data_IF_180067027315
#
_entry.id   IF_180067027315
#
_cell.length_a   1.000
_cell.length_b   1.000
_cell.length_c   1.000
_cell.angle_alpha   90.00
_cell.angle_beta   90.00
_cell.angle_gamma   90.00
#
_symmetry.space_group_name_H-M   'P 1'
#
loop_
_entity.id
_entity.type
_entity.pdbx_description
1 polymer ?
#
# COMPACT_ATOMS: atom_id res chain seq x y z
N UNK A 1 7.66 6.40 -20.45
CA UNK A 1 7.73 7.57 -19.85
C UNK A 1 8.97 7.85 -18.67
N UNK A 2 9.71 8.82 -18.85
CA UNK A 2 10.60 9.05 -17.99
C UNK A 2 9.98 8.85 -16.71
N UNK A 3 10.29 8.19 -15.51
CA UNK A 3 10.25 8.31 -13.93
C UNK A 3 10.32 10.10 -13.87
N UNK A 4 9.03 10.39 -12.81
CA UNK A 4 9.28 11.40 -11.89
C UNK A 4 10.42 11.41 -10.99
N UNK A 5 10.29 12.59 -10.54
CA UNK A 5 11.33 12.62 -8.83
C UNK A 5 10.91 11.97 -7.94
N UNK A 6 9.62 11.32 -7.72
CA UNK A 6 8.81 10.92 -6.64
C UNK A 6 8.92 9.37 -6.68
N UNK A 7 8.64 8.83 -8.23
CA UNK A 7 9.21 7.61 -8.73
C UNK A 7 10.38 7.02 -8.75
N UNK A 8 11.36 8.15 -8.59
CA UNK A 8 12.88 7.81 -8.84
C UNK A 8 13.36 7.54 -7.13
N UNK A 9 13.05 8.07 -6.37
CA UNK A 9 13.00 8.11 -5.12
C UNK A 9 12.54 6.81 -4.36
N UNK A 10 11.14 6.63 -4.75
CA UNK A 10 10.86 5.29 -4.05
C UNK A 10 11.52 3.86 -5.22
N UNK A 11 11.71 4.07 -5.99
CA UNK A 11 12.69 2.82 -6.94
C UNK A 11 14.00 2.73 -6.33
N UNK A 12 14.64 3.94 -6.27
CA UNK A 12 16.18 3.54 -5.39
C UNK A 12 15.62 3.37 -3.97
N UNK A 13 14.61 3.65 -3.43
CA UNK A 13 14.20 3.72 -1.94
C UNK A 13 14.30 1.59 -1.98
N UNK A 14 13.58 1.43 -2.85
CA UNK A 14 13.31 -0.15 -2.50
C UNK A 14 14.42 -1.22 -3.36
N UNK A 15 14.94 -0.36 -4.42
CA UNK A 15 15.86 -1.18 -5.08
C UNK A 15 16.93 -1.57 -4.11
N UNK A 16 17.63 -0.20 -2.82
CA UNK A 16 18.44 -0.68 -2.31
C UNK A 16 18.00 -1.89 -0.60
N UNK A 17 16.78 -1.63 -0.51
CA UNK A 17 16.11 -2.58 0.63
C UNK A 17 15.38 -3.81 0.49
N UNK A 18 15.18 -4.41 -1.60
CA UNK A 18 14.45 -5.68 -1.22
C UNK A 18 14.62 -6.64 -0.85
N UNK A 19 15.79 -6.52 0.01
CA UNK A 19 16.23 -8.02 0.71
C UNK A 19 15.79 -7.88 2.39
N UNK A 20 15.12 -6.82 2.34
CA UNK A 20 14.03 -6.63 3.78
C UNK A 20 12.84 -6.71 3.56
N UNK A 21 12.23 -6.92 2.47
CA UNK A 21 10.84 -7.20 2.36
C UNK A 21 10.90 -8.64 2.17
N UNK A 22 11.54 -9.76 2.20
CA UNK A 22 10.94 -11.06 1.76
C UNK A 22 11.11 -11.69 3.28
N UNK A 23 11.02 -13.11 3.29
CA UNK A 23 10.50 -13.71 4.29
C UNK A 23 10.73 -13.50 5.93
N UNK A 24 9.90 -13.12 6.51
CA UNK A 24 9.74 -13.07 7.94
C UNK A 24 9.46 -11.44 8.20
N UNK A 25 8.99 -10.60 6.75
CA UNK A 25 8.26 -9.47 7.22
C UNK A 25 6.94 -9.04 7.31
N UNK A 26 6.71 -8.22 8.42
CA UNK A 26 5.48 -7.95 9.24
C UNK A 26 4.59 -7.92 7.94
N UNK A 27 4.42 -7.59 6.42
CA UNK A 27 3.77 -8.03 5.30
C UNK A 27 3.63 -9.15 4.87
N UNK A 28 3.92 -10.42 5.27
CA UNK A 28 4.01 -11.75 4.80
C UNK A 28 2.31 -12.07 5.30
N UNK A 29 1.95 -11.29 6.27
CA UNK A 29 0.51 -11.75 7.36
C UNK A 29 -0.19 -10.64 6.29
N UNK A 30 -1.26 -11.26 5.54
CA UNK A 30 -1.84 -10.71 4.61
C UNK A 30 -3.62 -11.19 5.19
N UNK A 31 -3.53 -11.32 6.51
CA UNK A 31 -5.46 -11.81 6.96
C UNK A 31 -5.74 -10.12 6.37
N UNK A 32 -5.75 -8.98 6.74
CA UNK A 32 -6.16 -8.06 6.01
C UNK A 32 -6.47 -7.97 4.59
N UNK A 33 -6.23 -8.47 3.77
CA UNK A 33 -6.27 -8.74 2.16
C UNK A 33 -7.08 -10.07 2.66
N UNK A 34 -7.07 -11.09 3.24
CA UNK A 34 -8.39 -11.76 3.12
C UNK A 34 -9.35 -10.84 3.26
N UNK A 35 -9.16 -10.25 4.68
CA UNK A 35 -10.95 -9.83 5.39
C UNK A 35 -11.52 -9.21 3.95
N UNK A 36 -10.60 -8.13 3.51
CA UNK A 36 -11.55 -7.63 2.12
C UNK A 36 -11.96 -8.48 1.21
N UNK A 37 -11.10 -8.99 0.76
CA UNK A 37 -11.63 -10.27 -0.60
C UNK A 37 -12.68 -10.82 -0.14
N UNK A 38 -12.57 -11.39 1.52
CA UNK A 38 -14.24 -12.16 1.83
C UNK A 38 -15.38 -11.76 1.33
N UNK A 39 -16.52 -12.77 1.00
CA UNK A 39 -18.01 -12.05 0.14
C UNK A 39 -17.40 -11.09 -0.59
N UNK A 40 -16.65 -10.99 -1.59
CA UNK A 40 -16.42 -10.44 -3.12
C UNK A 40 -16.91 -11.69 -3.70
N UNK A 41 -18.11 -11.21 -4.84
CA UNK A 41 -18.00 -12.07 -5.96
C UNK A 41 -17.45 -11.94 -7.13
N UNK A 42 -15.86 -12.55 -6.96
CA UNK A 42 -14.66 -12.93 -7.59
C UNK A 42 -14.48 -13.98 -7.67
N UNK A 43 -14.40 -14.75 -9.52
CA UNK A 43 -14.48 -15.35 -10.14
C UNK A 43 -13.48 -16.83 -9.22
N UNK A 44 -13.12 -17.78 -9.51
CA UNK A 44 -12.13 -18.72 -8.81
C UNK A 44 -11.21 -18.02 -9.41
N UNK A 45 -10.94 -18.40 -11.11
CA UNK A 45 -10.23 -18.63 -12.16
C UNK A 45 -9.64 -17.34 -12.68
N UNK A 46 -10.03 -16.10 -11.83
CA UNK A 46 -9.81 -14.67 -12.34
C UNK A 46 -8.31 -14.17 -12.31
N UNK A 47 -8.38 -13.36 -13.24
CA UNK A 47 -7.02 -12.76 -13.81
C UNK A 47 -6.92 -11.53 -12.92
N UNK A 48 -6.25 -11.59 -11.99
CA UNK A 48 -5.42 -10.80 -11.14
C UNK A 48 -4.22 -9.75 -11.23
N UNK A 49 -4.65 -8.55 -10.95
CA UNK A 49 -3.16 -7.47 -11.32
C UNK A 49 -3.08 -7.20 -9.67
N UNK A 50 -1.94 -7.66 -9.38
CA UNK A 50 -1.54 -6.96 -7.92
C UNK A 50 -0.51 -6.08 -8.05
N UNK A 51 -0.43 -4.34 -8.40
CA UNK A 51 -0.23 -3.06 -8.20
C UNK A 51 0.96 -2.84 -6.85
N UNK A 52 2.15 -2.54 -7.24
CA UNK A 52 3.34 -2.33 -6.41
C UNK A 52 3.54 -3.69 -5.51
N UNK A 53 3.71 -4.69 -5.89
CA UNK A 53 3.76 -5.74 -5.21
C UNK A 53 4.59 -5.81 -3.75
N UNK A 54 6.04 -5.09 -4.42
CA UNK A 54 7.00 -5.57 -3.50
C UNK A 54 7.54 -6.96 -3.52
N UNK A 55 7.61 -7.59 -2.63
CA UNK A 55 8.41 -8.87 -2.37
C UNK A 55 7.19 -10.06 -2.81
N UNK A 56 6.06 -9.54 -3.02
CA UNK A 56 5.08 -10.47 -3.64
C UNK A 56 4.07 -11.07 -2.65
N UNK A 57 4.02 -10.56 -1.63
CA UNK A 57 2.42 -11.26 -0.07
C UNK A 57 1.19 -11.25 -0.98
N UNK A 58 1.11 -10.23 -1.77
CA UNK A 58 -0.36 -10.40 -1.93
C UNK A 58 -0.20 -10.85 -3.17
N UNK A 59 0.42 -10.95 -3.81
CA UNK A 59 0.57 -11.76 -4.73
C UNK A 59 0.55 -13.20 -4.74
N UNK A 60 1.43 -13.41 -3.81
CA UNK A 60 1.42 -15.54 -3.21
C UNK A 60 -0.12 -15.75 -2.62
N UNK A 61 -0.59 -14.54 -1.88
CA UNK A 61 -2.25 -15.00 -1.39
C UNK A 61 -2.90 -15.42 -2.63
N UNK A 62 -3.22 -14.29 -3.41
CA UNK A 62 -3.53 -14.28 -4.62
C UNK A 62 -3.62 -15.74 -5.89
N UNK A 63 -2.38 -16.57 -5.97
CA UNK A 63 -2.39 -17.09 -6.31
C UNK A 63 -2.68 -18.63 -5.70
N UNK A 64 -2.31 -18.56 -4.58
CA UNK A 64 -2.90 -19.54 -3.18
C UNK A 64 -4.61 -19.87 -3.34
N UNK A 65 -5.18 -18.82 -4.02
CA UNK A 65 -6.80 -18.29 -3.49
C UNK A 65 -7.15 -19.50 -5.15
N UNK A 66 -5.82 -19.67 -6.10
CA UNK A 66 -6.66 -19.91 -7.26
C UNK A 66 -6.43 -18.89 -8.43
N UNK A 67 -6.51 -17.74 -8.32
CA UNK A 67 -6.43 -16.44 -9.09
C UNK A 67 -5.01 -16.62 -10.12
N UNK A 68 -5.23 -16.42 -11.47
CA UNK A 68 -3.99 -16.13 -12.62
C UNK A 68 -3.12 -14.92 -12.30
N UNK A 69 -2.11 -14.53 -11.76
CA UNK A 69 -1.98 -13.44 -11.11
C UNK A 69 -0.81 -12.89 -11.91
N UNK A 70 -0.50 -11.63 -12.07
CA UNK A 70 0.30 -10.77 -12.45
C UNK A 70 0.55 -9.75 -11.39
N UNK A 71 1.67 -9.98 -10.98
CA UNK A 71 2.51 -9.41 -10.11
C UNK A 71 3.60 -8.28 -10.88
N UNK A 72 3.13 -6.92 -10.62
CA UNK A 72 3.78 -5.50 -10.85
C UNK A 72 4.32 -4.65 -9.73
N UNK A 73 5.96 -4.50 -10.72
CA UNK A 73 6.71 -3.25 -9.75
C UNK A 73 7.33 -2.35 -10.82
N UNK A 74 7.36 -1.14 -9.69
CA UNK A 74 8.17 -0.26 -10.62
C UNK A 74 9.83 -0.51 -10.43
N UNK A 75 10.27 -1.22 -9.35
CA UNK A 75 11.60 -1.94 -8.81
C UNK A 75 12.03 -2.98 -9.38
N UNK A 76 12.86 -3.98 -10.32
CA UNK A 76 13.55 -4.90 -10.87
C UNK A 76 14.00 -5.73 -9.67
N UNK A 77 14.78 -5.49 -8.28
CA UNK A 77 14.89 -6.01 -7.80
C UNK A 77 13.44 -6.39 -6.62
N UNK A 78 12.47 -6.03 -6.85
CA UNK A 78 11.42 -6.30 -6.11
C UNK A 78 10.82 -7.39 -7.07
N UNK A 79 11.05 -7.46 -7.99
CA UNK A 79 9.88 -8.48 -9.37
C UNK A 79 11.29 -9.58 -8.99
N UNK A 80 12.69 -9.49 -8.99
CA UNK A 80 13.30 -11.17 -8.59
C UNK A 80 13.00 -11.23 -7.25
N UNK A 81 13.09 -10.76 -6.54
CA UNK A 81 12.18 -11.22 -5.02
C UNK A 81 10.50 -12.30 -5.04
N UNK A 82 9.69 -11.29 -6.23
CA UNK A 82 8.82 -12.31 -6.47
C UNK A 82 8.66 -13.68 -7.27
N UNK A 83 9.47 -13.55 -8.08
CA UNK A 83 9.98 -15.02 -9.04
C UNK A 83 10.44 -15.78 -7.86
N UNK A 84 11.73 -15.23 -7.11
CA UNK A 84 12.24 -16.74 -6.18
C UNK A 84 11.43 -17.29 -5.23
N UNK A 85 10.38 -16.00 -4.72
CA UNK A 85 9.36 -16.36 -3.34
C UNK A 85 8.28 -17.35 -4.20
N UNK A 86 7.86 -17.20 -5.57
CA UNK A 86 7.14 -18.12 -5.61
C UNK A 86 7.02 -19.34 -6.15
N UNK A 87 8.74 -19.69 -6.70
CA UNK A 87 9.60 -20.79 -7.29
C UNK A 87 9.62 -21.62 -5.84
N UNK A 88 10.02 -20.96 -4.69
CA UNK A 88 10.03 -21.46 -3.70
C UNK A 88 8.61 -22.37 -2.81
N UNK A 89 7.50 -21.59 -3.69
CA UNK A 89 6.48 -21.54 -3.31
C UNK A 89 5.67 -22.75 -4.35
N UNK A 90 5.74 -22.94 -5.12
CA UNK A 90 5.66 -23.76 -6.24
C UNK A 90 4.34 -23.09 -7.04
N UNK A 91 4.23 -21.55 -6.82
CA UNK A 91 3.05 -20.77 -7.27
C UNK A 91 3.79 -20.54 -8.29
N UNK A 92 3.00 -20.12 -9.71
CA UNK A 92 3.01 -19.46 -10.82
C UNK A 92 2.13 -17.95 -10.56
N UNK A 93 3.09 -17.21 -10.51
CA UNK A 93 3.19 -15.54 -11.19
C UNK A 93 3.71 -15.25 -11.80
N UNK A 94 3.31 -14.53 -12.89
CA UNK A 94 3.77 -13.66 -13.56
C UNK A 94 4.08 -12.26 -12.95
N UNK A 95 5.37 -11.71 -13.77
CA UNK A 95 5.73 -10.30 -13.37
C UNK A 95 6.17 -9.50 -14.22
N UNK A 96 6.03 -8.05 -14.15
CA UNK A 96 5.79 -7.45 -15.10
C UNK A 96 6.40 -5.95 -14.39
N UNK A 97 7.12 -5.36 -15.18
CA UNK A 97 7.63 -3.97 -14.87
C UNK A 97 7.23 -2.65 -15.52
N UNK A 98 6.71 -1.92 -14.69
CA UNK A 98 6.13 -0.76 -15.07
C UNK A 98 5.38 0.47 -13.85
N UNK A 99 5.29 1.30 -14.10
CA UNK A 99 4.67 2.23 -12.83
C UNK A 99 3.24 2.04 -12.70
N UNK A 100 2.71 1.83 -11.40
CA UNK A 100 1.41 1.51 -10.98
C UNK A 100 0.34 2.94 -11.79
N UNK A 101 0.74 3.96 -12.56
CA UNK A 101 0.24 5.83 -12.73
C UNK A 101 0.01 5.12 -14.64
N UNK A 102 0.77 4.32 -15.07
CA UNK A 102 0.58 3.90 -16.35
C UNK A 102 0.81 3.03 -17.07
N UNK A 103 -0.60 1.61 -16.90
CA UNK A 103 -0.36 0.00 -17.18
C UNK A 103 -0.61 -0.18 -18.25
N UNK A 104 0.27 -0.68 -18.58
CA UNK A 104 0.44 -1.30 -20.42
C UNK A 104 -0.38 -2.89 -20.31
N UNK A 105 -1.87 -2.48 -20.25
CA UNK A 105 -2.42 -3.69 -20.27
C UNK A 105 -4.19 -2.73 -21.24
N UNK A 106 -4.66 -3.45 -21.64
CA UNK A 106 -5.46 -3.46 -22.48
C UNK A 106 -6.32 -3.23 -21.64
N UNK A 107 -7.68 -1.93 -21.68
CA UNK A 107 -9.29 -1.98 -21.12
C UNK A 107 -9.92 -3.48 -20.84
N UNK A 108 -10.26 -3.75 -19.65
CA UNK A 108 -11.36 -4.71 -19.33
C UNK A 108 -10.57 -6.23 -19.52
N UNK A 109 -9.13 -6.23 -19.19
CA UNK A 109 -8.11 -7.38 -19.12
C UNK A 109 -8.15 -8.11 -17.36
N UNK A 110 -8.75 -7.45 -16.44
CA UNK A 110 -8.74 -8.11 -15.12
C UNK A 110 -10.00 -7.92 -13.97
N UNK A 111 -9.81 -9.16 -13.52
CA UNK A 111 -11.37 -9.39 -12.55
C UNK A 111 -11.25 -8.65 -10.99
N UNK A 112 -10.13 -8.94 -11.05
CA UNK A 112 -9.58 -7.92 -9.64
C UNK A 112 -8.21 -7.52 -10.22
N UNK A 113 -7.81 -5.99 -9.63
CA UNK A 113 -6.43 -5.23 -9.26
C UNK A 113 -6.62 -4.72 -7.68
N UNK A 114 -5.57 -4.98 -7.28
CA UNK A 114 -4.89 -5.13 -5.69
C UNK A 114 -4.15 -4.06 -5.88
N UNK A 115 -3.57 -3.20 -4.43
CA UNK A 115 -2.69 -2.68 -4.30
C UNK A 115 -2.32 -2.92 -2.52
N UNK A 116 -1.46 -3.13 -2.32
CA UNK A 116 -0.87 -3.09 -0.81
C UNK A 116 -0.12 -2.39 -0.35
N UNK A 117 -0.23 -1.65 0.60
CA UNK A 117 0.84 -0.83 1.64
C UNK A 117 1.93 -0.12 0.48
N UNK A 118 1.44 0.49 -0.63
CA UNK A 118 2.28 1.06 -1.62
C UNK A 118 1.44 2.54 -2.17
N UNK A 119 0.42 2.60 -2.39
CA UNK A 119 0.01 3.87 -2.78
C UNK A 119 0.63 5.32 -2.51
N UNK A 120 0.86 5.24 -1.12
CA UNK A 120 1.32 6.48 -0.21
C UNK A 120 2.52 7.03 -0.94
N UNK A 121 3.22 5.78 -1.94
CA UNK A 121 4.94 6.35 -2.73
C UNK A 121 4.33 6.61 -4.03
N UNK A 122 2.89 7.32 -4.65
CA UNK A 122 2.96 7.27 -5.82
C UNK A 122 2.72 9.13 -5.67
N UNK A 123 2.98 9.20 -6.79
CA UNK A 123 3.08 10.47 -7.39
C UNK A 123 1.71 11.08 -8.10
N UNK A 124 0.85 9.91 -8.44
CA UNK A 124 -0.49 10.17 -9.12
C UNK A 124 -1.52 9.16 -8.32
N UNK A 125 -2.04 9.69 -7.47
CA UNK A 125 -2.62 8.09 -6.48
C UNK A 125 -4.13 8.68 -7.56
N UNK A 126 -4.59 9.48 -8.52
CA UNK A 126 -5.61 9.51 -8.97
C UNK A 126 -5.39 9.04 -10.89
N UNK A 127 -4.36 9.37 -11.12
CA UNK A 127 -3.94 8.51 -11.97
C UNK A 127 -3.71 6.60 -11.88
N UNK A 128 -3.19 6.48 -10.79
CA UNK A 128 -3.48 4.86 -10.61
C UNK A 128 -4.91 3.87 -10.05
N UNK A 129 -5.54 5.12 -9.28
CA UNK A 129 -7.03 5.09 -9.47
C UNK A 129 -7.62 4.88 -11.04
N UNK A 130 -7.69 5.58 -11.49
CA UNK A 130 -7.82 5.79 -13.23
C UNK A 130 -7.23 4.64 -14.13
N UNK A 131 -6.19 4.12 -14.00
CA UNK A 131 -5.43 2.93 -15.20
C UNK A 131 -5.90 2.01 -14.30
N UNK A 132 -6.53 1.84 -13.37
CA UNK A 132 -6.85 0.37 -12.08
C UNK A 132 -8.36 0.01 -12.78
N UNK A 133 -9.35 1.39 -12.88
CA UNK A 133 -10.26 1.17 -13.26
C UNK A 133 -10.09 0.77 -14.79
N UNK A 134 -9.47 1.14 -16.07
CA UNK A 134 -9.67 0.94 -16.92
C UNK A 134 -9.57 -0.15 -17.33
N UNK A 135 -8.19 -1.05 -16.65
CA UNK A 135 -7.35 -2.13 -17.09
C UNK A 135 -8.74 -3.32 -16.41
N UNK A 136 -9.90 -2.33 -15.46
CA UNK A 136 -10.88 -3.86 -15.06
C UNK A 136 -11.81 -4.12 -15.90
N UNK A 137 -12.23 -5.23 -15.82
CA UNK A 137 -13.55 -5.76 -17.06
C UNK A 137 -14.86 -5.15 -15.95
N UNK A 138 -15.64 -5.02 -16.33
CA UNK A 138 -17.21 -4.49 -15.79
C UNK A 138 -17.58 -5.70 -14.95
N UNK A 139 -17.74 -5.46 -13.91
CA UNK A 139 -18.07 -5.99 -12.61
C UNK A 139 -17.06 -6.48 -11.63
N UNK A 140 -15.79 -6.51 -12.35
CA UNK A 140 -14.22 -6.46 -11.28
C UNK A 140 -14.27 -5.49 -10.33
N UNK A 141 -13.80 -5.76 -9.54
CA UNK A 141 -12.64 -5.33 -8.31
C UNK A 141 -11.43 -4.45 -8.19
N UNK A 142 -11.50 -3.45 -7.81
CA UNK A 142 -10.95 -2.78 -7.24
C UNK A 142 -10.50 -2.79 -5.79
N UNK A 143 -9.10 -2.91 -4.85
CA UNK A 143 -8.80 -3.71 -3.99
C UNK A 143 -7.65 -2.47 -2.96
N UNK A 144 -7.49 -1.80 -2.40
CA UNK A 144 -6.77 -1.09 -1.53
C UNK A 144 -6.55 -0.95 -0.43
N UNK A 145 -5.24 -1.54 0.35
CA UNK A 145 -4.92 -1.12 1.77
C UNK A 145 -3.48 -0.54 1.89
N UNK A 146 -3.96 0.50 2.30
CA UNK A 146 -3.03 1.74 3.05
C UNK A 146 -3.14 2.29 3.93
N UNK A 147 -1.53 2.96 4.42
CA UNK A 147 -2.08 3.94 5.52
C UNK A 147 -2.74 5.13 5.03
N UNK A 148 -3.53 5.38 6.35
CA UNK A 148 -4.77 6.84 6.18
C UNK A 148 -4.42 7.83 7.04
N UNK A 149 -5.25 9.13 6.99
CA UNK A 149 -5.48 9.91 8.11
C UNK A 149 -7.06 9.96 7.78
N UNK A 150 -7.23 10.85 9.54
CA UNK A 150 -8.35 11.14 9.56
C UNK A 150 -9.14 11.85 8.37
N UNK A 151 -10.17 11.65 8.32
CA UNK A 151 -11.14 13.08 7.65
C UNK A 151 -11.03 14.39 8.37
N UNK A 152 -11.01 15.56 7.86
CA UNK A 152 -11.18 16.62 8.51
C UNK A 152 -10.09 16.97 10.01
N UNK A 153 -8.91 16.50 9.97
CA UNK A 153 -8.24 16.50 11.51
C UNK A 153 -6.68 17.03 10.14
N UNK A 154 -6.69 18.44 9.90
CA UNK A 154 -5.53 18.74 8.73
C UNK A 154 -4.21 18.50 9.74
N UNK A 155 -4.58 19.21 11.13
CA UNK A 155 -3.03 19.13 11.91
C UNK A 155 -2.26 17.79 12.15
N UNK A 156 -3.66 16.88 12.38
CA UNK A 156 -2.81 15.44 12.61
C UNK A 156 -2.58 14.72 11.42
N UNK A 157 -3.02 15.25 9.88
CA UNK A 157 -2.71 15.04 8.85
C UNK A 157 -1.03 15.65 8.79
N UNK A 158 -0.96 16.60 8.58
CA UNK A 158 0.72 17.32 8.37
C UNK A 158 1.32 16.55 9.17
N UNK A 159 1.26 16.33 10.86
CA UNK A 159 1.88 16.02 12.10
C UNK A 159 2.57 14.55 11.39
N UNK A 160 1.54 13.68 10.67
CA UNK A 160 1.65 12.48 10.61
C UNK A 160 2.65 12.06 9.23
N UNK A 161 2.17 13.34 7.86
CA UNK A 161 3.07 13.58 6.95
C UNK A 161 4.65 13.89 6.98
N UNK A 162 4.61 14.35 7.93
CA UNK A 162 6.08 14.96 8.51
C UNK A 162 6.93 13.81 9.16
N UNK A 163 6.30 13.15 10.52
CA UNK A 163 7.20 11.77 10.67
C UNK A 163 7.38 10.69 9.71
N UNK A 164 6.39 10.45 8.67
CA UNK A 164 6.67 9.84 7.70
C UNK A 164 7.75 9.83 6.85
N UNK A 165 7.58 11.44 6.05
CA UNK A 165 8.61 12.34 5.29
C UNK A 165 10.25 11.72 5.73
N UNK A 166 10.52 12.00 6.93
CA UNK A 166 11.64 11.84 7.99
C UNK A 166 12.00 10.55 8.33
N UNK A 167 10.95 9.53 8.23
CA UNK A 167 11.42 8.20 8.80
C UNK A 167 11.31 7.83 6.90
N UNK A 168 10.84 8.00 6.23
CA UNK A 168 11.25 7.45 4.95
C UNK A 168 11.74 8.62 3.82
N UNK A 169 12.06 8.87 3.44
CA UNK A 169 12.16 9.95 1.92
C UNK A 169 11.20 9.58 0.75
N UNK A 170 11.35 8.61 0.58
CA UNK A 170 10.12 8.13 -0.49
C UNK A 170 8.60 8.15 -0.58
N UNK A 171 8.56 8.24 0.92
CA UNK A 171 7.17 8.70 0.99
C UNK A 171 6.41 9.98 0.54
N UNK A 172 5.46 10.02 -0.56
CA UNK A 172 5.13 11.06 -0.49
C UNK A 172 3.90 11.81 0.16
N UNK A 173 2.35 10.78 0.25
CA UNK A 173 1.38 11.28 1.19
C UNK A 173 0.28 9.99 1.25
N UNK A 174 0.11 10.21 2.40
CA UNK A 174 -0.91 9.75 2.77
C UNK A 174 -2.22 9.91 2.47
N UNK A 175 -3.57 9.62 1.94
CA UNK A 175 -4.70 9.88 1.60
C UNK A 175 -5.62 9.58 2.12
N UNK A 176 -6.90 10.77 2.73
CA UNK A 176 -8.12 10.30 3.91
C UNK A 176 -8.89 9.70 3.08
N UNK A 177 -9.72 8.72 3.49
CA UNK A 177 -10.89 8.34 3.11
C UNK A 177 -11.96 9.04 1.98
N UNK A 178 -12.17 9.84 2.37
CA UNK A 178 -12.46 10.81 1.42
C UNK A 178 -12.34 10.74 0.18
N UNK A 179 -10.88 11.32 0.14
CA UNK A 179 -10.08 11.13 -1.17
C UNK A 179 -9.81 10.18 -2.16
N UNK A 180 -10.20 8.88 -1.18
CA UNK A 180 -9.91 7.55 -1.86
C UNK A 180 -11.30 7.17 -2.48
N UNK A 181 -12.30 7.83 -1.87
CA UNK A 181 -13.85 8.02 -2.57
C UNK A 181 -13.63 8.50 -3.60
N UNK A 182 -13.65 9.83 -3.69
CA UNK A 182 -13.82 10.66 -4.57
C UNK A 182 -13.00 10.03 -5.84
N UNK A 183 -11.72 9.66 -5.42
CA UNK A 183 -10.80 9.33 -6.69
C UNK A 183 -11.52 7.97 -7.65
N UNK A 184 -12.03 6.95 -6.73
CA UNK A 184 -12.61 5.48 -7.19
C UNK A 184 -14.13 6.51 -8.20
N UNK A 185 -14.53 7.04 -7.37
CA UNK A 185 -16.28 7.82 -7.73
C UNK A 185 -15.80 8.59 -9.25
N UNK A 186 -14.72 8.94 -9.57
CA UNK A 186 -14.39 10.04 -10.54
C UNK A 186 -14.04 8.97 -11.76
N UNK A 187 -12.83 7.54 -11.24
CA UNK A 187 -12.78 6.73 -12.26
C UNK A 187 -14.29 5.73 -12.82
N UNK A 188 -15.13 6.19 -12.45
CA UNK A 188 -16.59 5.01 -12.25
C UNK A 188 -16.60 3.98 -11.38
N UNK A 189 -15.98 4.07 -10.39
CA UNK A 189 -15.74 2.94 -9.26
C UNK A 189 -16.81 3.08 -8.26
N UNK A 190 -18.05 2.03 -8.00
CA UNK A 190 -18.84 1.84 -7.05
C UNK A 190 -18.23 1.27 -5.71
N UNK A 191 -17.80 2.26 -4.25
CA UNK A 191 -16.95 2.06 -3.41
C UNK A 191 -18.33 1.13 -2.72
N UNK A 192 -17.87 0.16 -2.79
CA UNK A 192 -18.58 -1.04 -2.10
C UNK A 192 -18.40 -1.58 -0.51
N UNK A 193 -17.07 -1.23 -0.31
CA UNK A 193 -16.37 -1.27 1.20
C UNK A 193 -15.65 -0.49 1.37
N UNK A 194 -15.88 0.60 2.88
CA UNK A 194 -14.42 1.02 3.12
C UNK A 194 -14.53 1.06 4.59
N UNK A 195 -13.40 0.58 5.31
CA UNK A 195 -12.76 0.16 6.58
C UNK A 195 -11.79 1.08 7.02
N UNK A 196 -11.57 1.14 8.49
CA UNK A 196 -10.63 1.92 8.63
C UNK A 196 -10.12 1.40 10.22
N UNK A 197 -9.00 0.73 10.19
CA UNK A 197 -8.43 -0.13 11.17
C UNK A 197 -7.09 0.42 11.85
N UNK A 198 -7.05 0.60 13.49
CA UNK A 198 -5.91 1.23 13.90
C UNK A 198 -5.05 -0.08 14.60
N UNK A 199 -3.97 0.27 13.83
CA UNK A 199 -2.85 -0.80 13.82
C UNK A 199 -1.34 -0.82 14.75
N UNK A 200 -1.61 -1.38 15.89
CA UNK A 200 -0.67 -1.17 16.84
C UNK A 200 0.70 -1.23 16.54
N UNK A 201 1.74 -0.28 16.26
CA UNK A 201 3.37 -0.04 15.86
C UNK A 201 3.57 -1.23 17.11
N UNK A 202 4.65 -1.50 16.56
CA UNK A 202 5.40 -2.68 17.93
C UNK A 202 6.31 -1.69 19.04
N UNK A 203 7.27 -0.89 18.08
CA UNK A 203 7.69 0.63 19.14
C UNK A 203 8.53 1.31 17.96
N UNK A 204 9.13 2.87 18.37
CA UNK A 204 9.64 3.51 17.38
C UNK A 204 11.17 2.93 16.96
N UNK A 205 11.50 2.60 17.91
CA UNK A 205 12.36 1.80 17.01
C UNK A 205 13.03 0.90 16.24
N UNK A 206 11.39 0.03 16.36
CA UNK A 206 11.45 -1.11 15.12
C UNK A 206 11.02 -0.42 13.88
N UNK A 207 9.67 0.97 13.89
CA UNK A 207 9.68 1.92 13.17
C UNK A 207 11.11 2.23 11.99
N UNK A 208 11.63 3.08 13.16
CA UNK A 208 13.08 3.58 12.71
C UNK A 208 13.86 2.72 11.16
N UNK A 209 13.90 1.33 12.66
CA UNK A 209 14.92 0.29 11.47
C UNK A 209 13.94 0.03 10.14
N UNK A 210 12.78 -0.55 10.42
CA UNK A 210 12.06 -0.78 9.29
C UNK A 210 12.27 -0.06 7.57
N UNK A 211 12.20 1.04 7.74
CA UNK A 211 12.90 2.21 6.91
C UNK A 211 14.04 2.65 6.69
N UNK A 212 15.47 1.63 7.28
CA UNK A 212 16.08 2.33 7.80
C UNK A 212 16.80 3.61 7.79
N UNK A 213 15.68 4.49 8.75
CA UNK A 213 16.21 5.84 9.03
C UNK A 213 17.31 6.69 9.56
N UNK A 214 17.92 7.50 9.00
CA UNK A 214 19.11 7.97 9.42
C UNK A 214 19.05 8.78 11.16
N UNK A 215 20.22 8.21 11.69
CA UNK A 215 20.05 9.10 12.85
C UNK A 215 19.46 10.23 13.22
N UNK A 216 19.84 11.60 12.25
CA UNK A 216 19.46 12.21 12.12
C UNK A 216 17.86 12.56 12.23
N UNK A 217 17.14 12.33 11.36
CA UNK A 217 15.79 11.88 11.11
C UNK A 217 15.74 11.12 12.38
N UNK A 218 15.62 10.26 12.87
CA UNK A 218 15.53 9.60 13.79
C UNK A 218 15.74 10.35 15.19
N UNK A 219 16.42 11.83 15.82
CA UNK A 219 16.39 12.59 16.50
C UNK A 219 15.10 13.63 16.10
N UNK A 220 14.83 14.20 14.76
CA UNK A 220 13.95 15.03 14.62
C UNK A 220 12.45 14.26 14.57
N UNK A 221 12.01 12.57 14.41
CA UNK A 221 11.28 11.97 14.48
C UNK A 221 11.28 12.31 16.07
N UNK A 222 11.90 11.82 17.23
CA UNK A 222 11.49 11.75 18.64
C UNK A 222 11.32 13.42 19.15
N UNK A 223 11.83 14.23 18.61
CA UNK A 223 11.04 15.64 19.14
C UNK A 223 9.81 16.34 18.17
N UNK A 224 9.46 15.71 17.30
CA UNK A 224 8.16 15.98 16.77
C UNK A 224 7.08 15.51 17.84
N UNK A 225 7.78 13.85 18.63
CA UNK A 225 6.82 13.06 18.87
C UNK A 225 6.66 14.07 20.54
N UNK A 226 7.33 14.80 20.87
CA UNK A 226 8.08 15.04 22.35
C UNK A 226 6.96 16.55 22.33
N UNK A 227 6.95 16.99 21.56
CA UNK A 227 6.46 18.22 21.26
C UNK A 227 4.34 18.18 20.79
N UNK A 228 4.18 17.07 20.57
CA UNK A 228 3.12 16.86 19.74
C UNK A 228 1.83 17.12 20.43
N UNK A 229 0.84 18.09 20.66
CA UNK A 229 -0.23 18.12 20.75
C UNK A 229 -0.81 17.15 21.78
N UNK A 230 -1.87 17.16 22.45
CA UNK A 230 -2.78 16.46 23.13
C UNK A 230 -3.79 15.65 21.97
N UNK A 231 -4.25 16.12 21.30
CA UNK A 231 -5.29 16.06 20.16
C UNK A 231 -4.66 14.93 19.46
N UNK A 232 -3.64 15.11 18.54
CA UNK A 232 -2.81 14.72 17.65
C UNK A 232 -2.60 13.22 18.39
N UNK A 233 -1.73 13.60 19.68
CA UNK A 233 -1.30 11.99 20.83
C UNK A 233 -2.42 11.44 21.06
N UNK A 234 -3.88 11.47 21.29
CA UNK A 234 -5.18 11.23 21.03
C UNK A 234 -5.52 10.35 19.43
N UNK A 235 -5.44 11.41 18.77
CA UNK A 235 -5.74 10.48 17.32
C UNK A 235 -5.11 9.24 17.31
N UNK A 236 -3.40 9.65 17.48
CA UNK A 236 -2.68 8.03 17.02
C UNK A 236 -2.44 7.18 18.26
N UNK A 237 -2.90 7.78 19.30
CA UNK A 237 -2.91 6.79 20.65
C UNK A 237 -1.16 6.64 20.70
N UNK A 238 -0.88 8.09 20.83
CA UNK A 238 0.60 7.79 21.25
C UNK A 238 0.61 7.37 22.81
N UNK A 239 1.54 6.45 23.27
CA UNK A 239 1.52 5.93 24.60
C UNK A 239 3.12 5.41 25.13
N UNK A 240 3.51 5.87 25.83
CA UNK A 240 4.75 4.83 26.52
C UNK A 240 4.40 3.54 26.92
N UNK A 241 4.81 2.42 26.86
CA UNK A 241 4.57 1.36 27.24
C UNK A 241 6.00 0.68 27.58
N UNK A 242 6.11 -0.23 28.86
CA UNK A 242 7.87 -0.16 29.26
C UNK A 242 9.29 0.60 28.70
N UNK A 243 9.00 1.66 28.69
CA UNK A 243 10.19 2.36 28.37
C UNK A 243 10.12 2.99 26.83
N UNK A 244 8.85 2.22 25.68
CA UNK A 244 9.12 2.08 24.51
C UNK A 244 7.88 3.21 24.01
N UNK A 245 8.04 4.09 22.71
CA UNK A 245 7.19 4.56 22.24
C UNK A 245 6.17 3.88 21.68
N UNK A 246 4.98 3.57 21.52
CA UNK A 246 4.19 3.16 20.66
C UNK A 246 2.85 4.33 20.11
N UNK A 247 2.37 3.69 18.75
CA UNK A 247 1.27 4.56 18.57
C UNK A 247 0.30 3.36 17.66
N UNK A 248 -0.56 3.92 17.42
CA UNK A 248 -1.76 3.06 16.09
C UNK A 248 -1.81 3.85 14.73
N UNK A 249 -1.21 3.30 13.99
CA UNK A 249 -1.21 3.63 12.83
C UNK A 249 -2.71 3.52 11.64
N UNK A 250 -3.50 4.42 11.42
CA UNK A 250 -4.50 4.22 10.83
C UNK A 250 -4.62 3.64 9.55
N UNK A 251 -4.94 2.61 8.88
CA UNK A 251 -4.78 1.94 8.04
C UNK A 251 -6.39 1.79 7.26
N UNK A 252 -6.33 2.22 6.19
CA UNK A 252 -7.60 1.93 5.46
C UNK A 252 -8.00 0.66 4.34
N UNK A 253 -8.98 -0.13 4.55
CA UNK A 253 -8.91 -1.01 3.62
C UNK A 253 -10.43 -0.88 3.18
N UNK A 254 -9.96 -0.86 1.56
CA UNK A 254 -11.37 -0.19 0.35
C UNK A 254 -11.69 -0.89 -0.44
N UNK A 255 -12.48 -1.70 -1.05
CA UNK A 255 -13.26 -2.19 -2.11
C UNK A 255 -14.17 -1.73 -2.64
N UNK A 256 -13.86 -1.70 -4.43
CA UNK A 256 -14.63 -1.19 -5.15
C UNK A 256 -14.77 -1.46 -6.54
N UNK A 257 -15.86 -1.72 -6.96
CA UNK A 257 -16.76 -2.51 -7.78
C UNK A 257 -16.49 -1.47 -9.40
N UNK A 258 -16.17 -2.10 -10.24
CA UNK A 258 -16.34 -1.62 -11.77
C UNK A 258 -18.01 -2.18 -12.08
N UNK A 259 -19.33 -1.02 -12.30
CA UNK A 259 -20.58 -1.08 -12.98
C UNK A 259 -20.31 -2.36 -13.76
N UNK A 260 -21.09 -3.46 -13.79
CA UNK A 260 -21.83 -4.09 -15.22
C UNK A 260 -22.41 -3.25 -16.07
N UNK A 261 -21.80 -3.23 -17.26
CA UNK A 261 -22.64 -2.04 -18.37
C UNK A 261 -23.81 -2.72 -18.48
#
# INVERSE_FOLDING_TARGET
MPLDSIQHAAQEQFQKQSHRYAKGHILENTSDLAAVLDGLPIPADAKALDIATGAGHAAFHLARAGYKVTASDLTPAMLLRVREGAAERGLNVETREHSAEALPYEDGTFQLVTCRVAPHHFSSPASFVRESARVLAPGGWFVVIDGTVTDDFPEAEAWLHEVEKLRDPSHNRLMPPKEWRAMCEASGLTVAKLNIDYRKQPDLEWYFQAANTSPINRAAVRSLIATVSDSIRQEYRLAEEEGKIVWWWPTLALAAQKPVL
#
